data_IF_676482270787
#
_entry.id   IF_676482270787
#
_cell.length_a   1.000
_cell.length_b   1.000
_cell.length_c   1.000
_cell.angle_alpha   90.00
_cell.angle_beta   90.00
_cell.angle_gamma   90.00
#
_symmetry.space_group_name_H-M   'P 1'
#
loop_
_entity.id
_entity.type
_entity.pdbx_description
1 polymer ?
#
# COMPACT_ATOMS: atom_id res chain seq x y z
N UNK A 1 -9.20 65.19 27.56
CA UNK A 1 -9.56 64.14 27.75
C UNK A 1 -10.96 63.96 27.57
N UNK A 2 -11.66 62.97 26.14
CA UNK A 2 -12.63 62.93 25.65
C UNK A 2 -12.21 61.41 25.29
N UNK A 3 -12.59 60.44 25.50
CA UNK A 3 -12.96 58.91 25.10
C UNK A 3 -13.50 58.79 23.85
N UNK A 4 -12.57 58.20 22.84
CA UNK A 4 -13.07 57.74 22.00
C UNK A 4 -13.94 56.28 21.87
N UNK A 5 -15.34 56.63 22.13
CA UNK A 5 -15.96 55.11 22.07
C UNK A 5 -16.22 54.42 20.84
N UNK A 6 -15.49 53.06 20.58
CA UNK A 6 -16.10 52.30 19.58
C UNK A 6 -17.13 52.60 19.52
N UNK A 7 -17.89 52.15 18.31
CA UNK A 7 -19.33 51.99 18.38
C UNK A 7 -19.67 50.49 18.78
N UNK A 8 -20.10 50.21 19.94
CA UNK A 8 -20.66 48.91 20.30
C UNK A 8 -21.42 48.04 19.08
N UNK A 9 -21.28 47.09 18.72
CA UNK A 9 -21.51 45.97 17.77
C UNK A 9 -22.90 45.17 18.62
N UNK A 10 -24.41 45.63 18.31
CA UNK A 10 -25.45 45.34 18.92
C UNK A 10 -25.50 44.00 18.13
N UNK A 11 -26.63 43.22 19.28
CA UNK A 11 -26.48 41.93 18.76
C UNK A 11 -27.27 41.87 17.49
N UNK A 12 -27.34 40.01 17.10
CA UNK A 12 -28.35 39.32 16.29
C UNK A 12 -27.52 38.69 14.75
N UNK A 13 -25.97 39.33 14.42
CA UNK A 13 -25.55 39.16 13.59
C UNK A 13 -24.11 38.07 13.82
N UNK A 14 -24.04 37.48 14.50
CA UNK A 14 -23.16 36.51 15.00
C UNK A 14 -23.78 35.26 14.67
N UNK A 15 -24.75 35.14 14.90
CA UNK A 15 -25.84 33.55 14.35
C UNK A 15 -25.84 33.24 13.00
N UNK A 16 -26.08 34.00 12.24
CA UNK A 16 -26.21 33.48 11.14
C UNK A 16 -24.57 33.91 10.20
N UNK A 17 -23.49 34.40 10.70
CA UNK A 17 -22.38 34.32 10.23
C UNK A 17 -21.28 33.31 10.54
N UNK A 18 -21.97 32.83 11.88
CA UNK A 18 -21.06 31.54 12.50
C UNK A 18 -21.62 30.05 11.96
N UNK A 19 -22.49 30.17 11.85
CA UNK A 19 -23.68 28.53 11.45
C UNK A 19 -23.13 28.83 9.57
N UNK A 20 -23.48 29.71 9.40
CA UNK A 20 -23.43 29.89 7.43
C UNK A 20 -21.54 29.20 7.45
N UNK A 21 -21.01 30.20 7.76
CA UNK A 21 -19.27 29.52 7.27
C UNK A 21 -19.31 28.13 7.86
N UNK A 22 -19.38 27.30 8.77
CA UNK A 22 -19.96 26.00 9.11
C UNK A 22 -20.33 25.19 8.26
N UNK A 23 -22.03 25.47 8.13
CA UNK A 23 -22.09 25.03 6.61
C UNK A 23 -21.36 24.31 5.49
N UNK A 24 -20.57 25.97 4.83
CA UNK A 24 -19.28 25.99 3.58
C UNK A 24 -18.33 25.33 4.12
N UNK A 25 -17.74 25.32 5.60
CA UNK A 25 -16.78 24.24 6.08
C UNK A 25 -17.05 23.16 5.77
N UNK A 26 -18.21 22.18 6.31
CA UNK A 26 -18.79 20.92 6.10
C UNK A 26 -18.82 20.39 4.42
N UNK A 27 -19.21 21.42 3.48
CA UNK A 27 -19.32 21.29 2.37
C UNK A 27 -18.36 20.95 1.45
N UNK A 28 -17.40 21.68 2.19
CA UNK A 28 -15.68 22.28 1.08
C UNK A 28 -15.17 20.73 1.52
N UNK A 29 -14.79 20.77 2.44
CA UNK A 29 -14.40 18.98 3.27
C UNK A 29 -15.11 17.80 2.41
N UNK A 30 -16.25 17.89 2.55
CA UNK A 30 -17.06 16.77 1.80
C UNK A 30 -16.63 17.01 0.07
N UNK A 31 -16.78 17.55 -0.28
CA UNK A 31 -16.58 17.96 -1.35
C UNK A 31 -15.20 17.77 -2.50
N UNK A 32 -14.46 18.19 -0.83
CA UNK A 32 -12.46 17.47 -1.30
C UNK A 32 -12.13 16.62 -0.84
N UNK A 33 -13.17 15.43 -0.31
CA UNK A 33 -12.91 14.05 0.16
C UNK A 33 -13.33 13.41 -1.06
N UNK A 34 -14.72 14.15 -1.37
CA UNK A 34 -14.88 12.97 -3.04
C UNK A 34 -14.05 12.95 -3.84
N UNK A 35 -13.62 14.31 -3.99
CA UNK A 35 -12.97 14.68 -5.01
C UNK A 35 -11.24 13.72 -4.90
N UNK A 36 -11.03 13.35 -3.80
CA UNK A 36 -9.70 13.07 -3.23
C UNK A 36 -10.02 11.26 -3.76
N UNK A 37 -10.52 10.80 -3.08
CA UNK A 37 -10.84 9.42 -3.99
C UNK A 37 -11.48 9.12 -5.13
N UNK A 38 -12.10 9.95 -6.05
CA UNK A 38 -12.33 10.21 -7.33
C UNK A 38 -10.64 10.08 -8.04
N UNK A 39 -10.25 10.53 -7.62
CA UNK A 39 -9.06 11.03 -8.39
C UNK A 39 -7.76 9.66 -7.83
N UNK A 40 -8.03 9.19 -7.00
CA UNK A 40 -7.56 7.67 -6.04
C UNK A 40 -7.59 6.41 -7.33
N UNK A 41 -9.44 6.49 -7.40
CA UNK A 41 -9.66 5.25 -7.65
C UNK A 41 -9.76 5.72 -9.45
N UNK A 42 -9.25 6.73 -9.97
CA UNK A 42 -8.54 6.98 -11.56
C UNK A 42 -7.02 6.48 -11.50
N UNK A 43 -6.46 7.18 -10.39
CA UNK A 43 -4.99 6.29 -10.58
C UNK A 43 -4.45 4.92 -10.23
N UNK A 44 -5.52 4.47 -9.50
CA UNK A 44 -6.12 2.95 -9.94
C UNK A 44 -6.45 1.99 -10.74
N UNK A 45 -6.98 2.75 -11.59
CA UNK A 45 -7.43 2.36 -12.90
C UNK A 45 -6.27 2.18 -13.82
N UNK A 46 -5.83 3.16 -13.66
CA UNK A 46 -4.47 3.45 -14.71
C UNK A 46 -3.41 2.38 -14.37
N UNK A 47 -3.39 2.01 -13.25
CA UNK A 47 -2.51 1.28 -12.73
C UNK A 47 -2.94 -0.10 -12.85
N UNK A 48 -3.80 -0.47 -12.61
CA UNK A 48 -4.30 -2.02 -13.27
C UNK A 48 -4.77 -2.05 -14.87
N UNK A 49 -5.29 -1.11 -15.40
CA UNK A 49 -4.89 -1.15 -16.93
C UNK A 49 -3.71 -1.43 -17.43
N UNK A 50 -2.23 -0.68 -16.85
CA UNK A 50 -1.14 -0.92 -17.15
C UNK A 50 -0.78 -1.99 -17.16
N UNK A 51 -0.87 -2.83 -15.64
CA UNK A 51 -0.45 -4.34 -14.90
C UNK A 51 -0.87 -5.39 -16.11
N UNK A 52 -2.16 -4.74 -16.47
CA UNK A 52 -3.31 -6.29 -17.55
C UNK A 52 -2.65 -5.98 -18.62
N UNK A 53 -2.06 -4.52 -19.97
CA UNK A 53 -1.25 -4.79 -20.63
C UNK A 53 0.29 -5.18 -20.54
N UNK A 54 0.89 -5.11 -19.39
CA UNK A 54 2.37 -6.18 -19.03
C UNK A 54 1.89 -7.70 -19.17
N UNK A 55 0.89 -7.65 -18.70
CA UNK A 55 0.80 -9.02 -18.43
C UNK A 55 0.57 -9.51 -19.51
N UNK A 56 -0.32 -9.51 -20.52
CA UNK A 56 -0.58 -10.07 -21.95
C UNK A 56 0.49 -9.98 -23.07
N UNK A 57 1.58 -8.78 -22.63
CA UNK A 57 2.67 -9.04 -23.35
C UNK A 57 3.85 -9.89 -22.39
N UNK A 58 3.10 -11.13 -21.49
CA UNK A 58 4.29 -12.31 -20.94
C UNK A 58 4.81 -11.30 -19.72
N UNK A 59 5.01 -10.62 -18.93
CA UNK A 59 5.03 -9.68 -18.08
C UNK A 59 4.62 -10.37 -16.35
N UNK A 60 5.53 -11.63 -15.73
CA UNK A 60 5.60 -11.93 -14.45
C UNK A 60 5.88 -11.23 -13.97
N UNK A 61 5.12 -10.06 -13.25
CA UNK A 61 5.17 -9.26 -11.54
C UNK A 61 5.73 -10.03 -10.27
N UNK A 62 5.73 -9.08 -9.21
CA UNK A 62 6.42 -9.46 -8.00
C UNK A 62 8.07 -9.52 -7.69
N UNK A 63 8.20 -10.38 -6.93
CA UNK A 63 9.13 -10.61 -6.32
C UNK A 63 9.96 -11.71 -7.40
N UNK A 64 11.13 -11.54 -7.75
CA UNK A 64 12.16 -12.60 -8.40
C UNK A 64 12.14 -14.06 -7.66
N UNK A 65 12.04 -15.09 -7.92
CA UNK A 65 12.37 -16.20 -6.78
C UNK A 65 13.83 -15.87 -6.38
N UNK A 66 13.66 -16.92 -5.16
CA UNK A 66 15.02 -16.58 -4.35
C UNK A 66 16.27 -17.32 -4.70
N UNK A 67 15.60 -18.64 -5.22
CA UNK A 67 16.75 -19.71 -5.56
C UNK A 67 16.16 -20.12 -7.41
N UNK A 68 17.30 -20.26 -8.09
CA UNK A 68 16.91 -21.03 -9.60
C UNK A 68 16.11 -22.54 -9.62
N UNK A 69 15.54 -22.63 -10.78
CA UNK A 69 15.29 -24.33 -10.83
C UNK A 69 16.30 -25.53 -10.79
N UNK A 70 17.45 -25.09 -11.29
CA UNK A 70 18.60 -25.73 -10.72
C UNK A 70 18.79 -25.66 -9.43
N UNK A 71 18.93 -24.85 -8.45
CA UNK A 71 18.71 -24.93 -7.33
C UNK A 71 18.10 -25.84 -6.32
N UNK A 72 17.14 -25.41 -6.89
CA UNK A 72 15.97 -26.45 -6.37
C UNK A 72 16.01 -27.58 -6.62
N UNK A 73 16.85 -28.40 -7.99
CA UNK A 73 17.31 -30.18 -7.98
C UNK A 73 18.36 -30.13 -7.50
N UNK A 74 18.88 -29.15 -6.95
CA UNK A 74 20.52 -29.33 -5.98
C UNK A 74 19.68 -29.91 -4.42
N UNK A 75 18.78 -28.70 -4.26
CA UNK A 75 18.33 -28.76 -3.14
C UNK A 75 17.48 -30.15 -2.56
N UNK A 76 16.56 -30.59 -3.61
CA UNK A 76 16.23 -32.29 -3.59
C UNK A 76 16.67 -33.59 -3.41
N UNK A 77 18.18 -33.24 -4.42
CA UNK A 77 19.14 -33.91 -4.20
C UNK A 77 20.13 -33.85 -3.13
N UNK A 78 20.70 -32.99 -2.34
CA UNK A 78 20.64 -33.00 -1.38
C UNK A 78 20.71 -33.64 0.29
N UNK A 79 19.02 -33.68 -0.05
CA UNK A 79 18.08 -33.40 1.09
C UNK A 79 17.41 -35.18 0.94
N UNK A 80 18.17 -35.76 -0.23
CA UNK A 80 18.13 -37.05 -0.38
C UNK A 80 18.89 -38.19 0.51
N UNK A 81 20.24 -37.26 0.95
CA UNK A 81 21.25 -37.79 1.77
C UNK A 81 20.87 -38.05 2.92
N UNK A 82 20.84 -38.92 4.00
CA UNK A 82 20.12 -38.80 5.60
C UNK A 82 20.98 -38.35 6.32
N UNK A 83 22.00 -38.09 6.19
CA UNK A 83 23.41 -37.15 6.59
C UNK A 83 22.76 -35.71 6.86
N UNK A 84 22.58 -35.02 5.83
CA UNK A 84 22.03 -33.31 5.17
C UNK A 84 20.81 -33.39 6.18
N UNK A 85 21.38 -32.42 6.99
CA UNK A 85 20.15 -31.65 7.62
C UNK A 85 19.78 -30.02 6.46
N UNK A 86 18.35 -30.14 7.07
CA UNK A 86 17.02 -28.63 6.31
C UNK A 86 18.62 -27.71 7.05
N UNK A 87 18.88 -27.44 7.93
CA UNK A 87 19.77 -26.64 8.47
C UNK A 87 20.98 -26.25 7.37
N UNK A 88 21.99 -27.25 7.55
CA UNK A 88 23.08 -26.86 6.72
C UNK A 88 22.93 -26.85 5.11
N UNK A 89 21.67 -27.47 4.41
CA UNK A 89 21.53 -26.89 3.15
C UNK A 89 21.08 -25.73 3.02
N UNK A 90 20.35 -24.76 4.33
CA UNK A 90 20.31 -23.70 3.96
C UNK A 90 21.27 -22.59 4.05
N UNK A 91 21.92 -22.93 5.14
CA UNK A 91 23.55 -22.15 5.44
C UNK A 91 24.24 -21.88 3.64
N UNK A 92 24.30 -23.11 3.45
CA UNK A 92 24.84 -23.10 1.73
C UNK A 92 24.53 -22.41 0.53
N UNK A 93 22.78 -22.06 0.78
CA UNK A 93 22.47 -21.87 -0.67
C UNK A 93 22.01 -20.25 0.31
N UNK A 94 22.54 -20.04 1.74
CA UNK A 94 21.91 -18.57 2.02
C UNK A 94 20.40 -18.31 1.65
N UNK A 95 19.76 -19.12 2.39
CA UNK A 95 18.59 -18.82 2.75
C UNK A 95 18.21 -19.61 3.63
N UNK A 96 16.70 -19.07 4.18
CA UNK A 96 16.11 -19.53 5.23
C UNK A 96 15.77 -20.53 5.43
N UNK A 97 15.88 -21.44 6.58
CA UNK A 97 14.90 -22.95 6.54
C UNK A 97 13.71 -22.77 6.09
N UNK A 98 12.63 -21.67 6.34
CA UNK A 98 11.33 -21.94 5.65
C UNK A 98 11.53 -21.79 3.91
N UNK A 99 12.26 -21.26 3.69
CA UNK A 99 12.57 -21.35 2.30
C UNK A 99 12.68 -22.49 1.42
N UNK A 100 13.36 -23.12 2.16
CA UNK A 100 13.82 -24.94 1.50
C UNK A 100 12.35 -25.50 1.76
N UNK A 101 12.04 -25.75 3.39
CA UNK A 101 10.34 -26.22 3.11
C UNK A 101 9.32 -25.66 2.29
N UNK A 102 9.46 -24.28 1.60
CA UNK A 102 8.56 -24.15 0.59
C UNK A 102 8.36 -24.67 -0.62
N UNK A 103 9.88 -24.96 -0.87
CA UNK A 103 10.13 -25.53 -2.07
C UNK A 103 9.87 -27.11 -2.62
N UNK A 104 9.91 -27.26 -0.96
CA UNK A 104 9.90 -29.02 -0.73
C UNK A 104 9.03 -29.33 -0.67
N UNK A 105 7.94 -29.07 -0.16
CA UNK A 105 6.07 -29.34 0.67
C UNK A 105 5.48 -28.78 -0.19
N UNK A 106 5.14 -28.27 -1.28
CA UNK A 106 4.40 -27.97 -2.31
C UNK A 106 4.64 -29.35 -3.13
N UNK A 107 4.00 -30.12 -2.97
CA UNK A 107 3.84 -31.05 -3.99
C UNK A 107 2.44 -31.06 -4.08
#
# INVERSE_FOLDING_TARGET
MGSCAAPSAKGDDKFITTDYLQQCREIYTHLMAIFSSFERNRNIERTRSGLAAARARGRVGGRKPSLSEEDVKQIRILLADPEMTVGAVAKRFNVSRMTIYRYTTKS
#
